data_IF_921694485706
#
_entry.id   IF_921694485706
#
_cell.length_a   1.000
_cell.length_b   1.000
_cell.length_c   1.000
_cell.angle_alpha   90.00
_cell.angle_beta   90.00
_cell.angle_gamma   90.00
#
_symmetry.space_group_name_H-M   'P 1'
#
loop_
_entity.id
_entity.type
_entity.pdbx_description
1 polymer ?
#
# COMPACT_ATOMS: atom_id res chain seq x y z
N UNK A 1 -26.67 -5.83 -17.94
CA UNK A 1 -25.79 -6.02 -17.06
C UNK A 1 -24.99 -4.22 -17.48
N UNK A 2 -24.89 -3.15 -16.05
CA UNK A 2 -23.55 -2.20 -16.90
C UNK A 2 -22.71 -2.84 -16.01
N UNK A 3 -21.76 -2.72 -17.28
CA UNK A 3 -20.19 -3.27 -16.98
C UNK A 3 -19.52 -2.03 -16.17
N UNK A 4 -19.11 -2.08 -14.98
CA UNK A 4 -17.93 -1.64 -14.34
C UNK A 4 -17.10 -1.04 -14.91
N UNK A 5 -17.32 0.50 -15.34
CA UNK A 5 -16.66 1.36 -15.58
C UNK A 5 -14.63 1.59 -14.94
N UNK A 6 -13.99 1.58 -15.55
CA UNK A 6 -11.98 0.99 -14.92
C UNK A 6 -11.96 2.76 -14.93
N UNK A 7 -11.16 2.71 -14.19
CA UNK A 7 -10.07 4.29 -14.69
C UNK A 7 -8.71 3.70 -15.49
N UNK A 8 -8.42 3.80 -16.51
CA UNK A 8 -7.89 2.95 -17.49
C UNK A 8 -6.14 3.83 -17.17
N UNK A 9 -6.01 5.12 -16.84
CA UNK A 9 -4.93 5.59 -16.56
C UNK A 9 -4.35 5.35 -15.09
N UNK A 10 -5.41 5.02 -14.33
CA UNK A 10 -4.78 4.61 -13.13
C UNK A 10 -4.10 3.04 -12.98
N UNK A 11 -5.16 2.45 -13.87
CA UNK A 11 -4.24 0.82 -14.27
C UNK A 11 -3.25 0.81 -14.90
N UNK A 12 -3.08 2.01 -15.78
CA UNK A 12 -1.71 1.78 -16.77
C UNK A 12 -0.34 2.28 -15.76
N UNK A 13 -0.77 3.56 -14.84
CA UNK A 13 -0.10 4.31 -14.05
C UNK A 13 1.10 3.08 -13.15
N UNK A 14 -0.50 2.29 -12.55
CA UNK A 14 0.04 1.31 -11.46
C UNK A 14 0.82 -0.30 -12.09
N UNK A 15 0.67 -0.37 -13.50
CA UNK A 15 1.50 -1.21 -14.14
C UNK A 15 2.65 -0.49 -14.41
N UNK A 16 2.84 0.95 -14.75
CA UNK A 16 4.21 1.78 -14.74
C UNK A 16 5.16 1.56 -13.67
N UNK A 17 4.38 1.43 -12.19
CA UNK A 17 5.25 1.47 -11.36
C UNK A 17 5.66 -0.29 -11.22
N UNK A 18 4.98 -1.09 -11.06
CA UNK A 18 5.39 -2.53 -11.13
C UNK A 18 6.51 -2.07 -11.73
N UNK A 19 6.84 -2.28 -13.38
CA UNK A 19 8.18 -1.85 -14.32
C UNK A 19 9.05 -1.49 -13.58
N UNK A 20 9.36 -0.15 -12.87
CA UNK A 20 9.89 0.43 -12.33
C UNK A 20 10.77 0.45 -11.36
N UNK A 21 9.85 -0.61 -10.59
CA UNK A 21 9.91 -0.60 -8.97
C UNK A 21 10.39 -2.25 -8.63
N UNK A 22 10.05 -3.11 -9.57
CA UNK A 22 9.62 -4.80 -9.87
C UNK A 22 10.24 -5.28 -10.43
N UNK A 23 11.02 -4.75 -11.60
CA UNK A 23 11.49 -5.34 -12.94
C UNK A 23 11.09 -6.13 -13.36
N UNK A 24 9.36 -6.09 -13.61
CA UNK A 24 8.10 -6.69 -14.45
C UNK A 24 8.41 -6.27 -15.81
N UNK A 25 7.88 -7.08 -16.41
CA UNK A 25 7.80 -6.21 -18.44
C UNK A 25 6.20 -5.50 -17.82
N UNK A 26 6.16 -4.90 -19.02
CA UNK A 26 4.99 -4.01 -18.96
C UNK A 26 3.34 -5.06 -19.16
N UNK A 27 3.54 -5.98 -20.18
CA UNK A 27 2.95 -6.81 -20.11
C UNK A 27 2.23 -7.75 -18.84
N UNK A 28 3.10 -7.95 -18.07
CA UNK A 28 3.36 -8.56 -16.45
C UNK A 28 2.20 -7.58 -15.24
N UNK A 29 2.80 -6.63 -15.43
CA UNK A 29 3.20 -4.97 -14.92
C UNK A 29 1.08 -4.70 -15.22
N UNK A 30 0.72 -5.01 -16.59
CA UNK A 30 -0.80 -4.49 -16.79
C UNK A 30 -1.99 -5.90 -16.73
N UNK A 31 -1.43 -6.54 -16.57
CA UNK A 31 -2.34 -8.45 -16.05
C UNK A 31 -2.52 -8.30 -14.41
N UNK A 32 -1.45 -7.81 -13.83
CA UNK A 32 -1.31 -7.57 -12.26
C UNK A 32 -2.30 -6.42 -12.58
N UNK A 33 -1.93 -4.88 -12.71
CA UNK A 33 -2.60 -3.96 -12.52
C UNK A 33 -4.49 -4.35 -12.68
N UNK A 34 -4.37 -5.00 -14.12
CA UNK A 34 -5.91 -5.52 -14.13
C UNK A 34 -7.03 -6.08 -13.46
N UNK A 35 -5.73 -7.28 -12.82
CA UNK A 35 -6.30 -7.85 -11.95
C UNK A 35 -6.86 -7.27 -10.39
N UNK A 36 -5.90 -6.25 -10.02
CA UNK A 36 -6.20 -5.81 -8.66
C UNK A 36 -7.20 -4.48 -9.62
N UNK A 37 -7.14 -4.11 -10.44
CA UNK A 37 -8.80 -2.89 -10.43
C UNK A 37 -9.88 -4.04 -10.01
N UNK A 38 -9.76 -5.26 -11.00
CA UNK A 38 -11.08 -5.90 -11.31
C UNK A 38 -11.28 -6.53 -9.99
N UNK A 39 -10.31 -6.85 -9.03
CA UNK A 39 -10.44 -7.17 -7.64
C UNK A 39 -10.77 -6.45 -6.82
N UNK A 40 -10.68 -4.83 -6.91
CA UNK A 40 -11.09 -3.94 -5.92
C UNK A 40 -12.54 -3.81 -6.02
N UNK A 41 -12.69 -4.83 -4.75
CA UNK A 41 -13.68 -5.03 -3.75
C UNK A 41 -14.26 -4.15 -2.97
N UNK A 42 -15.68 -3.91 -3.28
CA UNK A 42 -16.28 -2.79 -2.55
C UNK A 42 -16.73 -3.37 -1.18
N UNK A 43 -16.09 -2.29 0.38
CA UNK A 43 -16.68 -2.93 1.06
C UNK A 43 -17.93 -3.10 1.99
N UNK A 44 -17.91 -4.19 2.32
CA UNK A 44 -19.22 -4.69 2.42
C UNK A 44 -19.40 -4.18 4.30
N UNK A 45 -20.88 -3.69 4.12
CA UNK A 45 -21.42 -2.89 5.41
C UNK A 45 -22.11 -1.96 5.58
N UNK A 46 -22.76 -1.35 6.10
CA UNK A 46 -23.44 -0.41 6.54
C UNK A 46 -22.84 0.80 5.54
N UNK A 47 -23.69 2.32 5.00
CA UNK A 47 -22.81 3.09 4.02
C UNK A 47 -21.75 3.89 5.56
N UNK A 48 -22.24 4.12 6.88
CA UNK A 48 -21.13 4.60 7.57
C UNK A 48 -19.93 3.69 7.73
N UNK A 49 -19.90 2.27 7.99
CA UNK A 49 -19.11 1.68 8.35
C UNK A 49 -18.25 1.26 7.33
N UNK A 50 -18.72 1.05 5.81
CA UNK A 50 -17.74 1.59 4.44
C UNK A 50 -17.26 2.55 4.34
N UNK A 51 -17.55 4.19 4.81
CA UNK A 51 -17.16 4.93 5.03
C UNK A 51 -16.05 5.16 5.89
N UNK A 52 -16.28 4.80 6.94
CA UNK A 52 -15.06 4.85 7.78
C UNK A 52 -14.16 3.59 7.77
N UNK A 53 -14.42 2.98 7.14
CA UNK A 53 -12.99 1.40 6.69
C UNK A 53 -12.72 1.85 5.57
N UNK A 54 -12.82 2.83 4.73
CA UNK A 54 -12.07 3.91 3.71
C UNK A 54 -11.58 4.76 4.12
N UNK A 55 -11.66 5.72 5.41
CA UNK A 55 -11.32 6.69 5.77
C UNK A 55 -9.89 6.09 6.42
N UNK A 56 -9.99 5.01 7.42
CA UNK A 56 -8.57 4.19 7.92
C UNK A 56 -7.94 3.66 6.68
N UNK A 57 -7.99 2.74 6.02
CA UNK A 57 -7.53 2.53 4.58
C UNK A 57 -6.69 3.66 3.99
N UNK A 58 -7.41 5.09 3.76
CA UNK A 58 -6.92 5.84 2.86
C UNK A 58 -5.82 6.83 3.73
N UNK A 59 -6.17 6.73 5.22
CA UNK A 59 -5.09 7.20 6.21
C UNK A 59 -3.69 6.40 6.03
N UNK A 60 -3.96 5.16 6.41
CA UNK A 60 -2.71 4.32 6.70
C UNK A 60 -1.96 4.30 5.07
N UNK A 61 -2.74 4.04 3.65
CA UNK A 61 -2.35 4.39 2.69
C UNK A 61 -1.51 5.55 2.26
N UNK A 62 -1.86 6.66 2.75
CA UNK A 62 -1.11 8.09 2.36
C UNK A 62 -0.24 8.41 3.32
N UNK A 63 0.07 7.55 4.30
CA UNK A 63 1.46 7.82 5.19
C UNK A 63 2.33 7.29 4.81
N UNK A 64 1.82 5.87 4.42
CA UNK A 64 2.77 4.97 3.17
C UNK A 64 3.40 5.76 2.19
N UNK A 65 2.84 6.02 1.41
CA UNK A 65 2.84 6.57 0.11
C UNK A 65 3.82 7.81 0.40
N UNK A 66 3.31 8.65 1.18
CA UNK A 66 4.18 9.97 1.67
C UNK A 66 5.32 9.59 1.61
N UNK A 67 5.38 8.97 2.90
CA UNK A 67 7.12 8.17 2.81
C UNK A 67 7.54 7.43 1.63
N UNK A 68 7.10 6.65 1.01
CA UNK A 68 7.38 6.36 -0.08
C UNK A 68 8.15 7.27 -1.22
N UNK A 69 7.03 8.37 -1.19
CA UNK A 69 7.73 9.64 -2.12
C UNK A 69 9.06 10.34 -1.64
N UNK A 70 9.04 10.58 -0.46
CA UNK A 70 9.91 10.79 0.51
C UNK A 70 11.45 10.33 0.35
N UNK A 71 11.54 8.86 0.33
CA UNK A 71 12.36 8.11 0.51
C UNK A 71 13.09 8.02 -0.78
N UNK A 72 12.10 8.32 -1.85
CA UNK A 72 12.10 7.93 -3.14
C UNK A 72 12.70 8.58 -3.82
N UNK A 73 13.22 10.25 -3.41
CA UNK A 73 13.25 11.57 -3.85
C UNK A 73 14.78 11.34 -5.09
N UNK A 74 15.52 10.65 -4.15
CA UNK A 74 17.22 10.48 -4.57
C UNK A 74 17.77 8.79 -4.33
N UNK A 75 18.59 9.03 -4.61
CA UNK A 75 19.68 7.50 -4.17
C UNK A 75 19.85 7.59 -2.79
N UNK A 76 20.16 8.83 -2.73
CA UNK A 76 20.80 8.71 -1.10
C UNK A 76 19.46 9.02 -0.29
N UNK A 77 18.74 9.73 -0.26
CA UNK A 77 16.83 9.14 0.23
C UNK A 77 16.70 8.26 0.43
N UNK A 78 17.07 7.09 -0.38
CA UNK A 78 16.28 6.02 -0.30
C UNK A 78 17.09 4.97 0.65
N UNK A 79 18.18 5.29 0.39
CA UNK A 79 19.36 4.58 1.56
C UNK A 79 19.17 5.00 2.82
N UNK A 80 19.10 6.48 2.81
CA UNK A 80 18.56 7.22 4.31
C UNK A 80 17.48 6.81 5.17
N UNK A 81 16.36 7.11 3.99
CA UNK A 81 15.06 7.08 4.58
C UNK A 81 14.43 5.68 4.57
N UNK A 82 15.08 4.70 3.80
CA UNK A 82 14.98 3.19 4.42
C UNK A 82 13.73 2.90 3.29
N UNK A 83 13.49 3.42 1.87
CA UNK A 83 12.60 3.22 1.03
C UNK A 83 11.81 1.26 0.78
N UNK A 84 13.51 0.73 0.84
CA UNK A 84 12.95 -0.57 0.71
C UNK A 84 11.92 -1.51 1.55
N UNK A 85 11.98 -1.01 3.28
CA UNK A 85 11.30 -0.77 4.18
C UNK A 85 9.91 -0.34 4.17
N UNK A 86 9.97 0.75 3.32
CA UNK A 86 8.48 1.08 3.37
C UNK A 86 7.77 0.94 1.96
N UNK A 87 8.55 0.12 0.92
CA UNK A 87 7.97 -0.67 0.26
C UNK A 87 7.27 -2.03 0.72
N UNK A 88 8.16 -2.79 1.94
CA UNK A 88 8.05 -4.31 2.20
C UNK A 88 6.32 -3.57 3.16
N UNK A 89 6.08 -2.73 4.47
CA UNK A 89 5.34 -2.46 4.79
C UNK A 89 3.98 -2.24 4.01
N UNK A 90 4.02 -1.94 2.80
CA UNK A 90 2.86 -1.44 1.76
C UNK A 90 2.62 -2.11 1.40
N UNK A 91 3.31 -3.47 1.18
CA UNK A 91 2.60 -4.91 0.66
C UNK A 91 2.28 -5.59 2.01
N UNK A 92 2.74 -5.57 3.04
CA UNK A 92 1.81 -6.13 4.30
C UNK A 92 0.73 -5.48 4.58
N UNK A 93 0.34 -3.94 4.31
CA UNK A 93 -0.92 -3.35 4.41
C UNK A 93 -1.43 -3.75 3.52
N UNK A 94 -1.38 -3.80 1.84
CA UNK A 94 -1.91 -4.97 0.79
C UNK A 94 -2.39 -5.71 0.65
N UNK A 95 -1.73 -6.28 1.53
CA UNK A 95 -1.94 -7.70 1.73
C UNK A 95 -3.41 -7.78 2.92
N UNK A 96 -3.15 -7.40 3.77
CA UNK A 96 -4.32 -7.04 4.54
C UNK A 96 -5.56 -6.51 4.17
N UNK A 97 -5.45 -5.28 3.62
CA UNK A 97 -6.71 -4.62 2.67
C UNK A 97 -7.31 -5.76 1.91
N UNK A 98 -6.54 -6.91 1.25
CA UNK A 98 -6.89 -7.83 0.32
C UNK A 98 -7.59 -8.92 0.64
N UNK A 99 -7.46 -9.10 2.01
CA UNK A 99 -7.72 -10.47 2.75
C UNK A 99 -8.82 -10.83 3.05
N UNK A 100 -9.41 -9.15 2.94
CA UNK A 100 -11.38 -9.08 3.31
C UNK A 100 -11.23 -8.32 2.73
N UNK A 101 -12.93 -7.71 2.50
CA UNK A 101 -13.86 -6.90 2.24
C UNK A 101 -14.85 -6.37 3.30
N UNK A 102 -14.68 -7.17 4.51
CA UNK A 102 -15.80 -6.47 5.40
C UNK A 102 -15.33 -5.28 6.26
N UNK A 103 -16.04 -3.90 6.12
CA UNK A 103 -15.66 -2.74 6.51
C UNK A 103 -15.53 -3.28 8.44
N UNK A 104 -15.96 -4.14 8.85
CA UNK A 104 -16.15 -3.92 9.95
C UNK A 104 -14.71 -4.19 10.42
N UNK A 105 -14.10 -5.39 9.64
CA UNK A 105 -13.31 -5.70 10.12
C UNK A 105 -11.83 -4.69 10.14
N UNK A 106 -11.97 -3.50 9.43
CA UNK A 106 -10.98 -2.62 9.63
C UNK A 106 -11.15 -1.60 10.45
N UNK A 107 -12.74 -1.63 11.00
CA UNK A 107 -12.96 -0.69 12.11
C UNK A 107 -12.71 -1.38 13.38
N UNK A 108 -13.18 -2.57 13.67
CA UNK A 108 -12.15 -3.20 14.76
C UNK A 108 -10.86 -3.30 15.17
N UNK A 109 -10.08 -3.35 14.02
CA UNK A 109 -8.22 -3.82 13.99
C UNK A 109 -7.60 -2.25 13.86
N UNK A 110 -8.33 -1.17 13.74
CA UNK A 110 -8.51 0.12 13.11
C UNK A 110 -6.48 0.39 14.02
N UNK A 111 -6.25 0.05 14.64
CA UNK A 111 -4.94 0.54 15.25
C UNK A 111 -3.66 -0.41 14.88
N UNK A 112 -4.44 -1.42 14.36
CA UNK A 112 -3.13 -2.21 13.45
C UNK A 112 -2.74 -1.55 12.38
N UNK A 113 -3.22 -0.84 11.27
CA UNK A 113 -2.63 0.00 10.85
C UNK A 113 -2.71 1.66 10.72
N UNK A 114 -3.05 2.02 11.54
CA UNK A 114 -3.13 3.48 12.32
C UNK A 114 -2.11 3.94 11.85
N UNK A 115 -1.12 5.63 11.37
CA UNK A 115 -0.41 6.17 10.59
C UNK A 115 0.66 5.73 12.25
N UNK A 116 0.66 5.95 13.02
CA UNK A 116 1.40 6.01 13.99
C UNK A 116 2.03 4.70 14.37
N UNK A 117 0.98 3.44 14.27
CA UNK A 117 1.29 2.05 14.36
C UNK A 117 2.14 2.17 13.27
N UNK A 118 2.46 2.09 11.61
CA UNK A 118 2.91 2.41 10.74
C UNK A 118 4.32 2.90 10.79
N UNK A 119 4.10 4.26 11.31
CA UNK A 119 5.37 4.67 11.49
C UNK A 119 6.52 3.73 12.84
N UNK A 120 6.17 3.66 13.72
CA UNK A 120 6.35 2.73 14.92
C UNK A 120 7.49 1.36 14.02
N UNK A 121 6.72 1.12 13.38
CA UNK A 121 6.85 -0.38 12.91
C UNK A 121 8.23 -0.51 11.56
N UNK A 122 8.17 0.95 11.02
CA UNK A 122 9.14 1.39 10.21
C UNK A 122 10.10 1.90 11.03
N UNK A 123 10.36 2.57 12.15
CA UNK A 123 11.45 3.27 12.96
C UNK A 123 11.95 1.57 13.45
N UNK A 124 11.48 0.69 14.00
CA UNK A 124 11.61 -0.90 14.66
C UNK A 124 12.83 -1.97 13.42
N UNK A 125 12.08 -1.41 12.29
CA UNK A 125 12.41 -2.45 11.11
C UNK A 125 14.23 -1.40 10.86
N UNK A 126 13.98 -0.18 10.97
CA UNK A 126 15.26 0.52 9.89
C UNK A 126 16.28 0.75 11.18
N UNK A 127 16.04 0.83 12.43
CA UNK A 127 17.08 0.69 13.22
C UNK A 127 17.55 -0.91 13.30
N UNK A 128 16.68 -1.91 13.20
CA UNK A 128 17.76 -3.59 13.07
C UNK A 128 18.49 -3.21 11.83
N UNK A 129 18.03 -2.94 10.79
CA UNK A 129 18.96 -2.69 9.21
C UNK A 129 20.24 -1.97 9.83
N UNK A 130 20.19 -1.17 10.20
CA UNK A 130 21.54 -0.21 10.71
C UNK A 130 22.29 -1.24 11.69
N UNK A 131 21.78 -1.75 12.59
CA UNK A 131 22.57 -2.00 13.54
C UNK A 131 23.20 -3.43 12.83
N UNK A 132 22.73 -4.40 12.28
CA UNK A 132 23.01 -5.64 10.62
C UNK A 132 24.27 -4.62 10.57
N UNK A 133 24.07 -3.38 9.82
CA UNK A 133 25.51 -2.79 9.44
C UNK A 133 26.52 -2.68 9.97
N UNK A 134 26.62 -2.84 11.27
CA UNK A 134 27.97 -2.59 12.31
C UNK A 134 28.22 -3.67 12.86
N UNK A 135 27.43 -5.01 12.61
CA UNK A 135 28.04 -5.71 13.03
C UNK A 135 28.78 -6.93 11.85
#
# INVERSE_FOLDING_TARGET
MKMKKYNLSNIMKRAWEMVKNMGMTISEGLKKAWREAKMKKELIGTPKQVAWAQDIIDDAMNTINANIKRAGENENTKKLLGFDIWMEIKNQVVNLIDSTNEAKVFIENRDVISPDRIIRIFDEMHMREQIKKHM
#
